data_IF_927810120370
#
_entry.id   IF_927810120370
#
_cell.length_a   1.000
_cell.length_b   1.000
_cell.length_c   1.000
_cell.angle_alpha   90.00
_cell.angle_beta   90.00
_cell.angle_gamma   90.00
#
_symmetry.space_group_name_H-M   'P 1'
#
loop_
_entity.id
_entity.type
_entity.pdbx_description
1 polymer ?
#
# COMPACT_ATOMS: atom_id res chain seq x y z
N UNK A 1 -9.77 13.86 27.46
CA UNK A 1 -9.83 14.07 26.28
C UNK A 1 -10.76 15.56 25.78
N UNK A 2 -10.75 16.10 24.64
CA UNK A 2 -12.05 17.14 23.98
C UNK A 2 -13.13 16.58 23.93
N UNK A 3 -14.04 17.65 24.33
CA UNK A 3 -15.35 16.58 23.73
C UNK A 3 -15.42 16.26 22.15
N UNK A 4 -15.79 15.31 21.38
CA UNK A 4 -16.08 14.58 19.94
C UNK A 4 -16.59 15.51 19.07
N UNK A 5 -17.06 16.27 19.85
CA UNK A 5 -18.47 18.21 19.10
C UNK A 5 -17.33 19.04 19.12
N UNK A 6 -16.56 19.24 19.82
CA UNK A 6 -15.80 19.86 19.40
C UNK A 6 -14.76 20.45 18.37
N UNK A 7 -14.61 20.01 17.43
CA UNK A 7 -14.08 20.05 16.53
C UNK A 7 -12.70 20.83 16.21
N UNK A 8 -12.58 22.35 16.80
CA UNK A 8 -11.40 22.87 17.10
C UNK A 8 -10.55 22.05 18.39
N UNK A 9 -11.07 21.89 19.26
CA UNK A 9 -10.34 20.97 20.05
C UNK A 9 -10.04 19.93 19.94
N UNK A 10 -10.78 18.76 19.23
CA UNK A 10 -10.14 17.70 18.76
C UNK A 10 -9.02 18.02 17.95
N UNK A 11 -8.91 19.10 16.93
CA UNK A 11 -8.13 19.31 15.99
C UNK A 11 -6.55 20.02 16.87
N UNK A 12 -6.45 20.43 17.78
CA UNK A 12 -5.45 20.51 18.37
C UNK A 12 -5.30 19.70 19.61
N UNK A 13 -5.64 18.76 19.89
CA UNK A 13 -5.40 17.55 20.59
C UNK A 13 -4.63 16.64 19.15
N UNK A 14 -5.14 16.22 18.24
CA UNK A 14 -4.40 15.44 17.13
C UNK A 14 -3.23 16.36 16.58
N UNK A 15 -3.28 17.80 16.68
CA UNK A 15 -2.07 17.68 16.00
C UNK A 15 -0.42 17.78 16.85
N UNK A 16 -1.08 17.57 18.27
CA UNK A 16 -0.06 17.32 19.36
C UNK A 16 0.45 15.81 19.40
N UNK A 17 -0.80 14.68 19.40
CA UNK A 17 -0.28 13.44 19.02
C UNK A 17 0.42 12.71 17.80
N UNK A 18 -0.57 13.10 16.87
CA UNK A 18 -0.27 12.62 15.85
C UNK A 18 0.55 12.34 15.17
N UNK A 19 1.30 13.43 15.15
CA UNK A 19 3.34 13.13 14.79
C UNK A 19 3.84 12.08 15.67
N UNK A 20 3.57 12.19 16.94
CA UNK A 20 4.46 11.14 17.56
C UNK A 20 3.81 9.53 17.18
N UNK A 21 2.81 9.44 16.91
CA UNK A 21 2.29 8.04 16.48
C UNK A 21 2.36 7.85 15.39
N UNK A 22 2.98 8.98 14.28
CA UNK A 22 3.12 8.38 12.79
C UNK A 22 4.50 8.15 12.81
N UNK A 23 5.35 9.08 13.61
CA UNK A 23 6.71 8.26 14.36
C UNK A 23 7.38 7.25 14.22
N UNK A 24 6.40 6.93 15.53
CA UNK A 24 6.72 5.56 16.23
C UNK A 24 6.39 4.60 15.76
N UNK A 25 4.94 4.54 15.36
CA UNK A 25 4.65 3.54 14.63
C UNK A 25 5.01 3.06 12.88
N UNK A 26 5.72 3.95 12.36
CA UNK A 26 6.37 4.09 11.11
C UNK A 26 7.62 3.60 11.23
N UNK A 27 8.24 3.88 12.36
CA UNK A 27 9.66 3.55 12.64
C UNK A 27 9.54 2.08 12.64
N UNK A 28 8.69 1.44 13.52
CA UNK A 28 8.70 0.43 14.17
C UNK A 28 8.20 -0.49 13.03
N UNK A 29 7.24 -0.09 11.94
CA UNK A 29 6.90 -0.70 10.78
C UNK A 29 7.86 -0.91 9.49
N UNK A 30 8.84 0.10 9.86
CA UNK A 30 10.35 0.11 8.67
C UNK A 30 11.09 -1.08 9.29
N UNK A 31 11.34 -0.74 10.75
CA UNK A 31 12.27 -1.84 11.07
C UNK A 31 11.66 -3.36 11.36
N UNK A 32 10.58 -3.85 11.60
CA UNK A 32 10.45 -4.78 11.51
C UNK A 32 10.14 -5.45 9.93
N UNK A 33 9.74 -4.57 8.82
CA UNK A 33 10.02 -4.92 7.75
C UNK A 33 11.51 -5.38 7.16
N UNK A 34 12.54 -4.45 8.05
CA UNK A 34 13.93 -4.82 7.49
C UNK A 34 14.05 -6.14 8.39
N UNK A 35 13.78 -6.66 9.52
CA UNK A 35 13.92 -8.11 9.90
C UNK A 35 13.44 -9.08 9.20
N UNK A 36 12.34 -8.62 8.69
CA UNK A 36 11.26 -9.47 7.45
C UNK A 36 11.95 -9.55 6.40
N UNK A 37 12.71 -8.71 5.75
CA UNK A 37 13.39 -8.84 4.64
C UNK A 37 14.50 -9.53 4.58
N UNK A 38 15.53 -9.45 5.70
CA UNK A 38 16.67 -10.35 6.01
C UNK A 38 16.67 -11.31 5.88
N UNK A 39 15.51 -11.70 6.90
CA UNK A 39 14.90 -13.26 6.73
C UNK A 39 14.81 -14.17 5.62
N UNK A 40 13.56 -13.53 4.91
CA UNK A 40 13.48 -13.53 3.48
C UNK A 40 14.61 -13.76 2.47
N UNK A 41 15.77 -12.94 2.53
CA UNK A 41 16.61 -12.55 1.44
C UNK A 41 17.48 -14.02 2.02
N UNK A 42 17.77 -14.62 2.81
CA UNK A 42 18.28 -15.48 3.38
C UNK A 42 17.74 -17.00 3.35
N UNK A 43 16.72 -16.83 3.24
CA UNK A 43 15.57 -17.90 2.50
C UNK A 43 16.06 -18.32 1.14
N UNK A 44 15.37 -17.39 0.60
CA UNK A 44 15.85 -17.43 -1.03
C UNK A 44 17.40 -17.20 -1.26
N UNK A 45 17.97 -17.29 -0.62
CA UNK A 45 19.80 -16.87 -0.64
C UNK A 45 19.97 -15.72 -1.60
N UNK A 46 19.57 -14.83 -1.28
CA UNK A 46 20.23 -13.71 -1.82
C UNK A 46 20.32 -12.65 -0.87
N UNK A 47 21.92 -11.69 -1.21
CA UNK A 47 22.42 -11.33 -0.22
C UNK A 47 22.11 -9.99 0.20
N UNK A 48 21.09 -9.75 1.28
CA UNK A 48 20.17 -8.83 1.84
C UNK A 48 20.95 -7.21 1.77
N UNK A 49 20.71 -5.92 0.96
CA UNK A 49 20.64 -5.17 0.93
C UNK A 49 19.59 -4.28 1.58
N UNK A 50 19.89 -3.53 2.87
CA UNK A 50 18.53 -3.37 3.94
C UNK A 50 18.67 -1.76 3.42
N UNK A 51 17.25 -1.29 3.02
CA UNK A 51 17.10 -0.45 2.82
C UNK A 51 15.97 0.91 3.69
N UNK A 52 16.52 1.04 4.90
CA UNK A 52 15.92 2.20 5.18
C UNK A 52 14.89 2.96 5.10
N UNK A 53 13.45 3.00 5.55
CA UNK A 53 12.96 4.23 5.07
C UNK A 53 12.39 5.04 6.40
N UNK A 54 12.42 6.22 6.54
CA UNK A 54 12.19 7.01 7.12
C UNK A 54 10.10 6.70 6.92
N UNK A 55 10.05 7.58 9.00
CA UNK A 55 8.42 8.00 8.50
C UNK A 55 8.02 8.74 7.33
N UNK A 56 7.00 9.14 7.34
CA UNK A 56 6.13 10.37 6.53
C UNK A 56 6.40 11.28 6.67
N UNK A 57 6.37 12.55 5.34
CA UNK A 57 6.76 13.83 6.53
C UNK A 57 6.03 14.34 6.65
N UNK A 58 5.98 14.85 7.98
CA UNK A 58 5.06 15.28 9.14
C UNK A 58 3.75 16.39 8.28
N UNK A 59 4.32 17.08 7.69
CA UNK A 59 3.53 18.15 7.25
C UNK A 59 2.54 18.07 6.21
N UNK A 60 3.10 16.42 5.33
CA UNK A 60 2.09 15.63 4.95
C UNK A 60 0.69 14.79 5.64
N UNK A 61 1.37 14.41 6.47
CA UNK A 61 0.88 13.85 8.06
C UNK A 61 -0.50 15.05 8.51
N UNK A 62 0.11 15.79 8.68
CA UNK A 62 -0.60 16.68 9.71
C UNK A 62 -2.23 17.24 8.59
N UNK A 63 -1.29 17.56 7.30
CA UNK A 63 -2.65 17.91 6.30
C UNK A 63 -3.69 17.13 6.18
N UNK A 64 -3.22 15.28 5.92
CA UNK A 64 -4.02 14.49 5.94
C UNK A 64 -4.74 14.52 7.09
N UNK A 65 -4.66 14.26 8.44
CA UNK A 65 -5.40 14.45 9.57
C UNK A 65 -6.21 15.55 9.42
N UNK A 66 -5.71 16.76 8.90
CA UNK A 66 -6.77 17.94 9.22
C UNK A 66 -7.76 17.63 8.10
N UNK A 67 -7.58 16.88 6.99
CA UNK A 67 -8.56 16.98 6.11
C UNK A 67 -9.64 15.66 6.19
N UNK A 68 -8.92 14.48 6.90
CA UNK A 68 -9.89 13.69 7.62
C UNK A 68 -11.06 14.11 8.65
N UNK A 69 -10.47 14.83 9.61
CA UNK A 69 -11.17 15.04 10.81
C UNK A 69 -12.55 16.38 9.94
N UNK A 70 -12.28 16.85 8.81
CA UNK A 70 -13.39 17.67 7.88
C UNK A 70 -14.37 17.06 7.62
N UNK A 71 -14.22 15.50 7.30
CA UNK A 71 -15.60 14.55 6.67
C UNK A 71 -16.46 14.37 7.35
N UNK A 72 -17.55 14.27 6.73
CA UNK A 72 -18.69 13.58 7.81
C UNK A 72 -18.13 12.44 8.47
N UNK A 73 -17.61 11.49 8.38
CA UNK A 73 -16.60 9.85 8.33
C UNK A 73 -15.40 10.12 9.26
N UNK A 74 -15.19 11.40 9.96
CA UNK A 74 -13.99 11.67 10.72
C UNK A 74 -13.65 10.40 10.88
N UNK A 75 -13.76 9.74 12.07
CA UNK A 75 -13.12 8.34 13.01
C UNK A 75 -12.92 7.36 11.85
N UNK A 76 -13.83 6.74 11.04
CA UNK A 76 -13.15 6.12 9.80
C UNK A 76 -11.83 6.71 8.98
N UNK A 77 -12.32 7.62 8.47
CA UNK A 77 -10.98 8.90 7.74
C UNK A 77 -9.98 8.41 8.27
N UNK A 78 -10.12 9.11 9.36
CA UNK A 78 -8.67 9.24 10.18
C UNK A 78 -8.25 7.49 10.63
N UNK A 79 -9.02 6.64 10.84
CA UNK A 79 -8.38 5.67 11.13
C UNK A 79 -7.81 4.88 9.37
N UNK A 80 -8.10 5.47 8.18
CA UNK A 80 -7.50 4.87 6.97
C UNK A 80 -6.18 5.27 6.55
N UNK A 81 -6.44 7.04 7.18
CA UNK A 81 -5.21 7.92 6.95
C UNK A 81 -4.20 7.52 8.06
N UNK A 82 -4.38 6.95 8.97
CA UNK A 82 -3.19 6.36 9.81
C UNK A 82 -2.89 5.21 9.40
N UNK A 83 -3.92 3.83 9.09
CA UNK A 83 -3.23 2.45 8.75
C UNK A 83 -2.23 2.92 7.35
N UNK A 84 -2.69 3.99 6.40
CA UNK A 84 -1.54 3.84 5.18
C UNK A 84 -0.60 4.83 5.67
N UNK A 85 -0.61 6.01 6.68
CA UNK A 85 0.83 6.48 7.08
C UNK A 85 1.75 5.41 7.78
N UNK A 86 1.27 4.62 8.44
CA UNK A 86 2.20 3.68 9.75
C UNK A 86 2.38 2.62 8.64
N UNK A 87 2.08 1.71 7.93
CA UNK A 87 2.08 1.41 7.16
C UNK A 87 3.39 1.64 5.92
N UNK A 88 3.59 3.05 5.18
CA UNK A 88 3.46 2.75 4.61
C UNK A 88 5.42 2.75 4.13
N UNK A 89 6.34 3.36 5.62
CA UNK A 89 7.71 3.15 5.78
C UNK A 89 7.92 1.58 5.43
N UNK A 90 7.30 0.19 6.50
CA UNK A 90 7.45 -0.80 5.88
C UNK A 90 7.38 -1.35 4.87
N UNK A 91 6.09 -1.17 4.06
CA UNK A 91 6.06 -1.47 2.89
C UNK A 91 7.33 -0.20 1.69
N UNK A 92 7.43 0.43 2.02
CA UNK A 92 8.65 1.45 0.79
C UNK A 92 10.41 0.49 1.22
N UNK A 93 10.34 0.22 3.11
CA UNK A 93 11.13 -0.91 2.87
C UNK A 93 11.42 -1.55 2.43
N UNK A 94 10.76 -3.20 2.22
CA UNK A 94 10.47 -4.03 1.90
C UNK A 94 11.13 -4.06 0.34
N UNK A 95 10.15 -2.98 -0.35
CA UNK A 95 10.48 -2.83 -1.75
C UNK A 95 11.48 -2.15 -2.45
N UNK A 96 12.33 -0.92 -1.85
CA UNK A 96 13.72 -0.56 -2.11
C UNK A 96 14.83 -1.73 -1.81
N UNK A 97 14.68 -2.25 -0.42
CA UNK A 97 15.83 -3.36 -0.32
C UNK A 97 15.62 -4.53 -1.29
N UNK A 98 14.70 -4.66 -2.05
CA UNK A 98 14.34 -6.04 -2.87
C UNK A 98 15.19 -5.47 -3.87
N UNK A 99 14.69 -4.09 -4.29
CA UNK A 99 15.35 -3.28 -5.49
C UNK A 99 17.39 -3.03 -5.61
N UNK A 100 17.80 -3.08 -4.14
CA UNK A 100 18.80 -2.60 -3.70
C UNK A 100 19.40 -4.12 -3.94
N UNK A 101 18.95 -5.21 -3.32
CA UNK A 101 19.66 -6.59 -3.25
C UNK A 101 19.25 -7.57 -4.68
N UNK A 102 19.21 -6.50 -5.65
CA UNK A 102 19.14 -6.82 -7.29
C UNK A 102 17.84 -7.89 -7.01
N UNK A 103 17.10 -8.06 -6.47
CA UNK A 103 15.93 -8.61 -6.50
C UNK A 103 14.50 -7.73 -7.31
N UNK A 104 13.77 -8.61 -7.49
CA UNK A 104 12.12 -8.30 -7.42
C UNK A 104 11.14 -8.28 -6.35
N UNK A 105 10.18 -7.57 -6.76
CA UNK A 105 8.70 -7.83 -5.30
C UNK A 105 7.35 -7.30 -6.19
N UNK A 106 6.41 -8.42 -5.44
CA UNK A 106 5.53 -8.32 -5.85
C UNK A 106 4.44 -7.95 -4.95
N UNK A 107 3.64 -7.26 -4.89
CA UNK A 107 2.18 -6.96 -4.64
C UNK A 107 1.52 -8.25 -4.48
N UNK A 108 1.09 -8.37 -3.16
CA UNK A 108 0.06 -9.63 -3.48
C UNK A 108 -1.05 -9.52 -1.98
N UNK A 109 -1.88 -9.38 -2.49
CA UNK A 109 -3.49 -9.23 -1.81
C UNK A 109 -3.72 -9.83 -0.59
N UNK A 110 -3.66 -9.55 0.51
CA UNK A 110 -3.99 -10.13 1.57
C UNK A 110 -5.04 -10.10 2.68
N UNK A 111 -6.01 -8.81 2.24
CA UNK A 111 -7.60 -9.12 2.93
C UNK A 111 -8.35 -9.83 1.96
N UNK A 112 -9.67 -9.93 2.82
CA UNK A 112 -10.70 -10.45 2.23
C UNK A 112 -11.34 -9.23 1.22
N UNK A 113 -11.21 -8.69 0.58
CA UNK A 113 -11.58 -7.62 -0.69
C UNK A 113 -10.67 -6.59 -1.00
N UNK A 114 -10.01 -7.07 -2.08
CA UNK A 114 -8.79 -6.67 -2.88
C UNK A 114 -9.78 -5.38 -4.03
N UNK A 115 -9.36 -4.55 -4.21
CA UNK A 115 -10.32 -3.51 -4.87
C UNK A 115 -9.09 -3.68 -6.08
N UNK A 116 -10.40 -3.19 -7.04
CA UNK A 116 -9.77 -3.18 -8.84
C UNK A 116 -8.54 -2.41 -8.87
N UNK A 117 -8.19 -1.35 -8.15
CA UNK A 117 -6.73 -0.67 -8.93
C UNK A 117 -5.60 -1.96 -7.70
N UNK A 118 -5.69 -2.33 -6.79
CA UNK A 118 -4.67 -3.35 -6.08
C UNK A 118 -4.77 -4.56 -7.01
N UNK A 119 -5.63 -5.42 -7.57
CA UNK A 119 -6.22 -6.28 -7.99
C UNK A 119 -4.89 -6.19 -9.71
N UNK A 120 -5.29 -5.04 -10.29
CA UNK A 120 -4.55 -4.59 -11.51
C UNK A 120 -3.08 -4.19 -11.26
N UNK A 121 -2.71 -3.80 -9.92
CA UNK A 121 -1.63 -4.02 -9.97
C UNK A 121 -0.57 -4.76 -9.59
N UNK A 122 -1.61 -5.92 -8.42
CA UNK A 122 -1.57 -7.35 -8.69
C UNK A 122 -1.27 -8.33 -9.62
N UNK A 123 -1.59 -7.82 -10.31
CA UNK A 123 -1.81 -9.13 -12.01
C UNK A 123 -0.36 -8.78 -12.55
N UNK A 124 0.40 -7.88 -12.33
CA UNK A 124 1.51 -7.64 -12.77
C UNK A 124 2.23 -8.68 -12.73
N UNK A 125 2.25 -9.06 -11.22
CA UNK A 125 3.37 -9.77 -10.36
C UNK A 125 4.54 -9.49 -10.13
N UNK A 126 6.15 -9.97 -10.25
CA UNK A 126 7.57 -9.32 -9.95
C UNK A 126 7.72 -8.52 -10.83
N UNK A 127 7.39 -7.66 -11.25
CA UNK A 127 8.24 -6.72 -12.26
C UNK A 127 8.73 -5.39 -11.73
N UNK A 128 8.87 -4.95 -10.49
CA UNK A 128 9.20 -4.11 -9.79
C UNK A 128 10.65 -4.25 -9.55
N UNK A 129 11.28 -4.70 -10.47
CA UNK A 129 12.78 -5.11 -10.52
C UNK A 129 13.87 -4.12 -10.48
N UNK A 130 13.49 -3.16 -11.07
CA UNK A 130 14.61 -1.79 -11.40
C UNK A 130 13.74 -0.66 -10.52
N UNK A 131 14.31 0.34 -10.01
CA UNK A 131 14.38 1.70 -9.36
C UNK A 131 13.12 2.49 -10.24
N UNK A 132 13.76 2.44 -11.51
CA UNK A 132 12.43 2.92 -13.02
C UNK A 132 11.19 2.25 -12.84
N UNK A 133 10.58 1.18 -12.82
CA UNK A 133 9.98 0.15 -12.30
C UNK A 133 9.08 0.42 -11.02
N UNK A 134 9.98 0.59 -9.91
CA UNK A 134 9.50 0.58 -8.64
C UNK A 134 8.93 2.31 -8.12
N UNK A 135 9.74 3.10 -9.14
CA UNK A 135 9.29 4.61 -9.14
C UNK A 135 7.92 4.91 -9.52
N UNK A 136 7.19 4.20 -10.09
CA UNK A 136 5.73 4.37 -10.49
C UNK A 136 5.00 4.00 -9.58
N UNK A 137 3.84 4.13 -10.02
CA UNK A 137 2.84 3.64 -9.05
C UNK A 137 2.62 2.35 -8.23
N UNK A 138 3.91 1.89 -8.79
CA UNK A 138 3.66 0.59 -7.34
C UNK A 138 4.04 0.14 -6.47
N UNK A 139 4.49 1.72 -6.05
CA UNK A 139 4.96 1.70 -4.38
C UNK A 139 3.85 2.84 -3.64
N UNK A 140 2.77 3.48 -4.50
CA UNK A 140 1.77 4.14 -3.84
C UNK A 140 0.35 2.76 -3.65
N UNK A 141 0.48 2.62 -2.26
CA UNK A 141 -0.33 2.30 -1.29
C UNK A 141 -1.64 3.03 -1.17
N UNK A 142 -2.98 2.78 -1.18
CA UNK A 142 -3.87 4.05 -0.92
C UNK A 142 -4.55 3.42 0.54
N UNK A 143 -5.13 4.48 1.04
CA UNK A 143 -5.99 3.84 2.40
C UNK A 143 -7.04 2.89 1.49
N UNK A 144 -7.06 1.60 3.03
CA UNK A 144 -7.53 0.48 2.50
C UNK A 144 -6.88 -0.04 2.22
N UNK A 145 -5.43 -0.10 1.52
CA UNK A 145 -4.55 -1.10 0.95
C UNK A 145 -4.39 -2.39 1.98
N UNK A 146 -4.60 -3.48 1.09
CA UNK A 146 -4.60 -5.07 1.78
C UNK A 146 -3.45 -5.71 1.29
N UNK A 147 -2.65 -5.03 0.04
CA UNK A 147 -1.65 -5.62 -0.53
C UNK A 147 -0.28 -5.66 0.71
N UNK A 148 0.32 -6.94 0.70
CA UNK A 148 1.44 -6.75 1.07
C UNK A 148 3.02 -6.66 0.05
N UNK A 149 3.97 -6.00 0.42
CA UNK A 149 5.16 -6.47 -0.85
C UNK A 149 5.96 -7.66 -0.25
N UNK A 150 5.78 -8.45 -1.47
CA UNK A 150 6.49 -10.01 -1.13
C UNK A 150 7.46 -10.02 -2.01
N UNK A 151 9.39 -10.54 -1.43
CA UNK A 151 10.03 -10.73 -1.85
C UNK A 151 9.84 -11.54 -2.98
N UNK A 152 10.54 -11.98 -4.50
CA UNK A 152 10.74 -13.03 -5.61
C UNK A 152 11.67 -12.86 -6.13
N UNK A 153 12.48 -13.57 -6.49
CA UNK A 153 13.60 -13.84 -7.54
C UNK A 153 13.14 -14.12 -8.49
N UNK A 154 11.80 -15.61 -8.42
CA UNK A 154 11.14 -15.69 -9.70
C UNK A 154 9.86 -16.36 -9.23
N UNK A 155 8.88 -16.52 -10.28
CA UNK A 155 7.33 -16.99 -10.18
C UNK A 155 7.53 -18.13 -8.84
N UNK A 156 8.12 -19.29 -8.83
CA UNK A 156 8.38 -20.19 -7.75
C UNK A 156 8.16 -19.85 -6.56
N UNK A 157 8.65 -18.62 -6.00
CA UNK A 157 8.63 -17.57 -5.11
C UNK A 157 7.46 -17.28 -4.67
N UNK A 158 6.27 -16.88 -5.47
CA UNK A 158 4.92 -16.72 -5.38
C UNK A 158 4.15 -17.74 -4.26
N UNK A 159 3.90 -16.71 -2.99
CA UNK A 159 2.74 -17.39 -2.06
C UNK A 159 1.41 -18.28 -2.81
N UNK A 160 1.20 -19.21 -1.70
CA UNK A 160 0.03 -19.59 -2.17
C UNK A 160 -1.19 -19.38 -2.34
N UNK A 161 -1.57 -19.27 -3.30
CA UNK A 161 -2.99 -18.69 -3.69
C UNK A 161 -2.60 -17.35 -4.15
N UNK A 162 -1.35 -17.13 -4.83
CA UNK A 162 -1.18 -15.39 -5.41
C UNK A 162 -1.08 -16.27 -6.61
N UNK A 163 -2.11 -16.10 -7.75
CA UNK A 163 -1.43 -16.46 -9.28
C UNK A 163 -2.04 -14.69 -10.02
N UNK A 164 -0.98 -14.22 -10.41
CA UNK A 164 -1.10 -12.79 -11.19
C UNK A 164 -1.67 -13.09 -12.66
N UNK A 165 -1.54 -14.25 -13.27
CA UNK A 165 -2.45 -14.44 -14.59
C UNK A 165 -3.53 -14.42 -14.32
N UNK A 166 -4.01 -15.17 -13.03
CA UNK A 166 -5.61 -14.86 -12.84
C UNK A 166 -6.22 -13.88 -12.73
N UNK A 167 -5.47 -13.18 -11.76
CA UNK A 167 -5.79 -11.29 -11.43
C UNK A 167 -6.27 -10.82 -12.84
N UNK A 168 -4.96 -11.16 -13.94
CA UNK A 168 -5.20 -10.39 -15.22
C UNK A 168 -6.36 -10.77 -15.96
N UNK A 169 -6.65 -12.24 -16.09
CA UNK A 169 -7.54 -12.71 -16.59
C UNK A 169 -9.05 -12.00 -16.00
N UNK A 170 -8.85 -11.68 -14.97
CA UNK A 170 -9.79 -11.49 -14.07
C UNK A 170 -10.65 -9.68 -14.32
N UNK A 171 -9.26 -8.79 -14.49
CA UNK A 171 -9.03 -7.87 -14.96
C UNK A 171 -9.62 -7.60 -16.53
N UNK A 172 -9.11 -8.21 -17.18
CA UNK A 172 -9.57 -7.97 -19.08
C UNK A 172 -11.27 -9.21 -19.00
N UNK A 173 -11.41 -9.57 -18.04
CA UNK A 173 -13.27 -9.94 -18.23
C UNK A 173 -13.72 -8.88 -17.84
N UNK A 174 -13.56 -8.18 -16.66
CA UNK A 174 -13.97 -7.52 -15.76
C UNK A 174 -14.15 -6.20 -16.95
N UNK A 175 -12.90 -5.38 -18.04
CA UNK A 175 -12.74 -4.18 -18.61
C UNK A 175 -13.94 -4.74 -19.30
N UNK A 176 -13.51 -5.77 -20.43
CA UNK A 176 -14.75 -6.33 -21.44
C UNK A 176 -15.98 -6.19 -21.19
N UNK A 177 -16.48 -6.73 -20.22
CA UNK A 177 -17.70 -6.58 -19.43
C UNK A 177 -18.47 -5.18 -19.49
N UNK A 178 -17.55 -4.32 -18.62
CA UNK A 178 -17.37 -2.92 -18.67
C UNK A 178 -17.84 -1.97 -19.55
N UNK A 179 -17.16 -1.94 -20.61
CA UNK A 179 -17.00 -1.62 -22.04
C UNK A 179 -18.56 -1.88 -23.23
N UNK A 180 -18.64 -3.63 -22.86
CA UNK A 180 -19.87 -4.19 -23.23
C UNK A 180 -21.41 -3.16 -22.85
N UNK A 181 -20.98 -3.01 -21.47
CA UNK A 181 -22.63 -2.49 -20.80
C UNK A 181 -22.64 -1.38 -21.00
N UNK A 182 -21.58 -0.22 -21.32
CA UNK A 182 -21.38 1.04 -21.97
C UNK A 182 -21.71 1.34 -23.42
N UNK A 183 -21.52 0.12 -24.33
CA UNK A 183 -21.74 0.17 -25.75
C UNK A 183 -23.72 -0.38 -25.99
N UNK A 184 -24.29 -0.94 -25.14
CA UNK A 184 -25.46 -1.68 -25.07
C UNK A 184 -26.21 -0.12 -24.53
N UNK A 185 -25.81 0.56 -23.58
CA UNK A 185 -26.25 1.63 -23.23
C UNK A 185 -26.47 2.82 -24.13
N UNK A 186 -25.47 2.85 -24.79
CA UNK A 186 -25.09 4.30 -26.45
C UNK A 186 -26.18 3.94 -27.14
N UNK A 187 -26.80 2.58 -27.34
CA UNK A 187 -27.77 1.93 -28.57
C UNK A 187 -29.71 2.28 -27.97
N UNK A 188 -29.44 3.07 -26.34
CA UNK A 188 -31.08 3.09 -26.09
C UNK A 188 -31.56 4.62 -26.35
N UNK A 189 -30.64 5.21 -26.52
CA UNK A 189 -30.75 6.69 -26.46
C UNK A 189 -31.26 7.19 -27.81
N UNK A 190 -31.48 6.43 -29.46
CA UNK A 190 -31.97 6.85 -30.00
C UNK A 190 -33.68 6.87 -30.13
#
# INVERSE_FOLDING_TARGET
LPDPGDLPAVRVALERTWPELIAAYGDMSATVAADVFEAWASDLGIAPEVVMVEPVDMDRANARMRWAIGTPEQVGTLSVVLDELVKQPGRSTLAKSAVASGAGWARVPRGAHTCAFCSMLASRGAVYSTARTASGDGRKFHGECDCAVILVRDSRDYPDGYDPDALANAYADATVRYHGAIDTTKRTVT
#
